data_IF_902445830429
#
_entry.id   IF_902445830429
#
_cell.length_a   1.000
_cell.length_b   1.000
_cell.length_c   1.000
_cell.angle_alpha   90.00
_cell.angle_beta   90.00
_cell.angle_gamma   90.00
#
_symmetry.space_group_name_H-M   'P 1'
#
loop_
_entity.id
_entity.type
_entity.pdbx_description
1 polymer ?
#
# COMPACT_ATOMS: atom_id res chain seq x y z
N UNK A 1 -34.56 -1.80 4.99
CA UNK A 1 -34.96 -0.93 5.37
C UNK A 1 -33.80 0.05 5.25
N UNK A 2 -34.43 1.47 5.41
CA UNK A 2 -33.61 2.96 5.13
C UNK A 2 -33.26 2.95 6.56
N UNK A 3 -32.38 3.30 6.45
CA UNK A 3 -31.55 4.02 7.93
C UNK A 3 -31.78 5.44 7.97
N UNK A 4 -31.94 6.38 9.21
CA UNK A 4 -31.39 7.82 8.62
C UNK A 4 -30.78 8.14 9.82
N UNK A 5 -29.41 8.48 9.72
CA UNK A 5 -28.44 9.43 10.54
C UNK A 5 -28.50 10.62 10.21
N UNK A 6 -28.36 11.45 11.52
CA UNK A 6 -27.94 13.02 12.13
C UNK A 6 -26.90 13.08 12.15
N UNK A 7 -25.61 14.13 12.03
CA UNK A 7 -24.63 14.11 12.21
C UNK A 7 -23.68 15.59 12.23
N UNK A 8 -23.08 16.19 13.12
CA UNK A 8 -22.56 17.23 12.77
C UNK A 8 -21.19 17.19 11.85
N UNK A 9 -20.63 16.54 11.85
CA UNK A 9 -19.54 16.30 10.93
C UNK A 9 -19.93 14.88 10.37
N UNK A 10 -19.53 14.45 9.14
CA UNK A 10 -19.29 13.02 8.25
C UNK A 10 -18.12 13.28 7.71
N UNK A 11 -17.34 12.21 7.95
CA UNK A 11 -16.28 11.87 7.64
C UNK A 11 -16.16 10.61 6.46
N UNK A 12 -16.03 10.66 5.24
CA UNK A 12 -15.52 9.72 3.72
C UNK A 12 -14.48 9.21 3.87
N UNK A 13 -14.03 8.16 4.49
CA UNK A 13 -12.83 7.20 4.17
C UNK A 13 -12.63 7.16 5.52
N UNK A 14 -11.77 5.75 6.24
CA UNK A 14 -11.66 5.82 7.21
C UNK A 14 -9.80 5.60 7.40
N UNK A 15 -8.86 5.73 6.17
CA UNK A 15 -7.85 5.87 6.33
C UNK A 15 -6.53 6.46 7.05
N UNK A 16 -5.73 6.68 7.41
CA UNK A 16 -5.26 7.90 8.25
C UNK A 16 -5.62 9.12 8.06
N UNK A 17 -6.12 10.39 7.21
CA UNK A 17 -6.58 11.37 7.32
C UNK A 17 -8.26 10.89 7.36
N UNK A 18 -9.09 10.05 7.53
CA UNK A 18 -9.96 9.72 7.88
C UNK A 18 -10.28 9.89 9.47
N UNK A 19 -9.90 8.56 9.97
CA UNK A 19 -9.94 8.26 11.34
C UNK A 19 -9.42 9.63 12.05
N UNK A 20 -8.04 10.07 11.68
CA UNK A 20 -7.30 10.84 12.72
C UNK A 20 -8.55 12.23 12.69
N UNK A 21 -9.20 12.89 11.64
CA UNK A 21 -10.12 13.67 11.48
C UNK A 21 -11.30 13.14 11.87
N UNK A 22 -11.78 11.83 12.31
CA UNK A 22 -13.11 12.00 12.70
C UNK A 22 -12.88 11.41 14.39
N UNK A 23 -11.67 11.56 14.93
CA UNK A 23 -11.69 11.07 16.13
C UNK A 23 -10.90 12.62 16.56
N UNK A 24 -10.41 13.31 16.41
CA UNK A 24 -10.61 14.50 16.39
C UNK A 24 -11.88 15.83 16.50
N UNK A 25 -12.56 15.30 15.86
CA UNK A 25 -14.16 15.89 16.04
C UNK A 25 -14.67 15.29 16.94
N UNK A 26 -14.40 14.28 17.20
CA UNK A 26 -15.55 13.67 18.11
C UNK A 26 -14.57 14.23 19.55
N UNK A 27 -13.59 14.02 19.52
CA UNK A 27 -12.28 14.83 20.71
C UNK A 27 -12.90 16.23 21.50
N UNK A 28 -13.27 17.15 20.10
CA UNK A 28 -14.14 18.28 20.30
C UNK A 28 -15.72 18.51 20.66
N UNK A 29 -16.06 17.09 20.88
CA UNK A 29 -17.10 16.97 21.17
C UNK A 29 -18.88 17.14 20.28
N UNK A 30 -17.54 17.10 18.95
CA UNK A 30 -18.97 17.01 17.64
C UNK A 30 -19.65 15.48 17.80
N UNK A 31 -20.73 15.81 16.85
CA UNK A 31 -21.57 14.44 16.83
C UNK A 31 -21.35 13.98 15.34
N UNK A 32 -20.21 12.70 15.27
CA UNK A 32 -19.26 12.37 14.19
C UNK A 32 -19.16 11.03 13.60
N UNK A 33 -19.88 10.95 12.24
CA UNK A 33 -20.44 9.95 11.66
C UNK A 33 -18.72 9.57 10.61
N UNK A 34 -18.20 8.23 10.56
CA UNK A 34 -17.01 7.60 9.92
C UNK A 34 -17.71 6.87 9.02
N UNK A 35 -17.63 7.03 7.34
CA UNK A 35 -17.94 5.74 6.56
C UNK A 35 -16.98 5.31 5.80
N UNK A 36 -17.04 3.86 5.84
CA UNK A 36 -15.80 3.06 5.51
C UNK A 36 -16.60 2.11 4.45
N UNK A 37 -15.80 2.09 3.28
CA UNK A 37 -16.54 1.03 2.36
C UNK A 37 -15.83 -0.45 3.04
N UNK A 38 -14.57 -0.52 2.92
CA UNK A 38 -14.31 -1.71 3.52
C UNK A 38 -14.61 -2.03 5.05
N UNK A 39 -14.73 -3.26 5.48
CA UNK A 39 -15.30 -4.05 6.50
C UNK A 39 -13.81 -3.79 7.82
N UNK A 40 -12.51 -3.10 7.43
CA UNK A 40 -12.33 -2.73 8.78
C UNK A 40 -11.40 -1.30 8.19
N UNK A 41 -10.64 -0.71 9.31
CA UNK A 41 -10.72 0.74 9.48
C UNK A 41 -9.27 0.58 8.80
N UNK A 42 -8.33 2.26 8.77
CA UNK A 42 -7.54 2.30 8.65
C UNK A 42 -6.78 2.52 7.27
N UNK A 43 -7.56 2.18 6.12
CA UNK A 43 -7.65 2.56 4.68
C UNK A 43 -6.51 1.39 3.99
N UNK A 44 -5.83 2.06 3.12
CA UNK A 44 -4.90 1.61 2.33
C UNK A 44 -3.70 1.03 3.18
N UNK A 45 -3.21 2.11 4.03
CA UNK A 45 -2.25 2.46 4.95
C UNK A 45 -1.96 0.77 5.41
N UNK A 46 -2.87 1.44 6.23
CA UNK A 46 -2.79 -0.22 7.79
C UNK A 46 -3.19 -1.28 6.84
N UNK A 47 -4.04 -1.68 5.69
CA UNK A 47 -4.41 -3.14 5.39
C UNK A 47 -3.56 -3.41 3.90
N UNK A 48 -2.97 -2.60 3.33
CA UNK A 48 -2.39 -2.91 1.57
C UNK A 48 -1.42 -1.73 1.59
N UNK A 49 -0.79 -1.39 2.46
CA UNK A 49 0.41 -0.53 1.91
C UNK A 49 1.25 -0.35 3.14
N UNK A 50 1.39 0.97 3.86
CA UNK A 50 2.67 1.01 4.79
C UNK A 50 2.57 -0.12 5.88
N UNK A 51 2.17 -0.43 6.40
CA UNK A 51 1.69 -1.52 8.19
C UNK A 51 2.61 -2.39 7.10
N UNK A 52 1.81 -3.55 6.12
CA UNK A 52 2.41 -4.64 5.80
C UNK A 52 3.35 -4.72 5.40
N UNK A 53 4.16 -3.28 4.32
CA UNK A 53 5.32 -3.06 3.83
C UNK A 53 6.18 -2.67 4.81
N UNK A 54 5.92 -2.12 6.07
CA UNK A 54 7.08 -1.72 7.00
C UNK A 54 7.09 -3.07 7.99
N UNK A 55 6.09 -4.18 8.23
CA UNK A 55 6.38 -5.37 9.00
C UNK A 55 7.89 -6.40 7.67
N UNK A 56 6.95 -6.45 6.17
CA UNK A 56 8.03 -6.89 5.34
C UNK A 56 9.38 -6.51 5.47
N UNK A 57 9.58 -5.41 5.03
CA UNK A 57 10.67 -4.46 5.13
C UNK A 57 11.04 -4.82 6.52
N UNK A 58 10.99 -5.04 7.77
CA UNK A 58 11.71 -5.59 9.08
C UNK A 58 12.25 -6.98 8.90
N UNK A 59 11.40 -7.85 8.55
CA UNK A 59 12.40 -9.07 8.18
C UNK A 59 13.19 -9.15 7.39
N UNK A 60 13.10 -8.48 6.15
CA UNK A 60 14.21 -8.06 5.34
C UNK A 60 15.39 -7.89 5.60
N UNK A 61 15.22 -6.68 6.78
CA UNK A 61 16.18 -5.78 7.26
C UNK A 61 17.13 -6.36 8.53
N UNK A 62 16.45 -7.41 8.69
CA UNK A 62 17.04 -8.27 10.00
C UNK A 62 17.45 -9.47 8.96
N UNK A 63 17.40 -10.14 8.18
CA UNK A 63 18.10 -10.88 7.36
C UNK A 63 19.49 -10.32 6.73
N UNK A 64 19.63 -8.93 5.73
CA UNK A 64 20.62 -8.30 5.50
C UNK A 64 21.61 -8.12 6.64
N UNK A 65 21.25 -7.87 8.09
CA UNK A 65 22.03 -7.30 8.73
C UNK A 65 22.85 -8.74 9.55
N UNK A 66 21.65 -9.29 9.44
CA UNK A 66 22.95 -11.18 9.92
C UNK A 66 23.84 -11.25 8.81
N UNK A 67 23.43 -11.14 7.80
CA UNK A 67 24.57 -11.44 6.64
C UNK A 67 25.75 -10.16 6.90
N UNK A 68 25.56 -8.84 6.56
CA UNK A 68 26.49 -8.38 6.91
C UNK A 68 27.47 -8.37 8.21
N UNK A 69 26.93 -8.76 9.12
CA UNK A 69 27.79 -9.02 10.58
C UNK A 69 29.10 -10.11 10.13
N UNK A 70 29.00 -10.85 9.12
CA UNK A 70 29.76 -11.49 8.83
C UNK A 70 31.27 -10.81 8.48
N UNK A 71 30.89 -9.86 7.53
CA UNK A 71 32.30 -8.87 7.61
C UNK A 71 32.97 -8.12 8.91
N UNK A 72 31.97 -8.11 10.42
CA UNK A 72 32.39 -8.20 11.47
C UNK A 72 32.68 -9.63 12.06
N UNK A 73 32.88 -10.60 11.88
CA UNK A 73 33.17 -12.12 12.19
C UNK A 73 32.24 -12.52 12.98
N UNK A 74 31.12 -12.36 12.50
CA UNK A 74 30.19 -12.87 13.22
C UNK A 74 29.61 -13.68 12.08
N UNK A 75 29.17 -14.91 12.25
CA UNK A 75 28.67 -16.01 11.15
C UNK A 75 27.69 -16.45 10.93
N UNK A 76 26.37 -16.33 10.60
CA UNK A 76 25.05 -17.01 10.21
C UNK A 76 24.83 -17.80 9.13
N UNK A 77 24.21 -19.04 9.41
CA UNK A 77 24.17 -19.74 8.76
C UNK A 77 22.85 -19.08 7.65
N UNK A 78 22.81 -19.49 6.18
CA UNK A 78 21.81 -19.11 5.93
C UNK A 78 20.16 -19.49 6.17
N UNK A 79 19.49 -18.05 6.46
CA UNK A 79 18.15 -18.78 7.26
C UNK A 79 17.30 -19.33 6.40
N UNK A 80 16.55 -20.32 6.76
CA UNK A 80 15.37 -20.77 6.63
C UNK A 80 14.19 -19.77 6.44
N UNK A 81 13.38 -19.44 5.68
CA UNK A 81 12.56 -18.19 5.21
C UNK A 81 11.15 -19.70 4.95
N UNK A 82 10.29 -18.97 6.10
CA UNK A 82 9.00 -19.42 5.99
C UNK A 82 7.76 -19.00 5.10
N UNK A 83 7.87 -18.38 4.33
CA UNK A 83 6.44 -17.44 3.82
C UNK A 83 5.44 -17.16 4.59
N UNK A 84 4.97 -18.33 5.01
CA UNK A 84 3.78 -18.37 5.24
C UNK A 84 3.34 -17.91 6.51
N UNK A 85 4.36 -18.43 7.78
CA UNK A 85 4.76 -17.69 8.85
C UNK A 85 4.84 -16.37 9.01
N UNK A 86 5.22 -15.76 8.06
CA UNK A 86 5.80 -14.21 7.38
C UNK A 86 4.66 -13.71 7.42
N UNK A 87 3.70 -14.16 6.50
CA UNK A 87 2.85 -13.55 6.35
C UNK A 87 2.12 -13.96 7.25
N UNK A 88 1.74 -14.75 8.14
CA UNK A 88 0.44 -14.87 9.46
C UNK A 88 0.99 -13.72 10.18
N UNK A 89 2.53 -13.75 10.55
CA UNK A 89 3.34 -12.45 11.51
C UNK A 89 2.65 -11.12 11.08
N UNK A 90 2.57 -11.10 9.92
CA UNK A 90 2.15 -9.53 9.03
C UNK A 90 0.86 -9.54 9.33
N UNK A 91 -0.09 -10.32 9.44
CA UNK A 91 -1.24 -10.47 8.90
C UNK A 91 -1.80 -10.12 10.65
N UNK A 92 -1.03 -10.57 11.68
CA UNK A 92 -1.54 -10.15 13.35
C UNK A 92 -1.08 -8.72 13.12
N UNK A 93 -0.01 -8.40 12.82
CA UNK A 93 0.33 -6.58 13.00
C UNK A 93 -0.83 -5.79 12.40
N UNK A 94 -1.46 -6.52 11.42
CA UNK A 94 -2.31 -5.38 10.63
C UNK A 94 -3.46 -5.24 11.50
N UNK A 95 -4.36 -6.89 11.91
CA UNK A 95 -4.99 -6.96 12.93
C UNK A 95 -5.61 -6.49 14.24
N UNK A 96 -4.05 -6.51 14.75
CA UNK A 96 -3.90 -5.59 16.43
C UNK A 96 -4.02 -4.23 16.08
N UNK A 97 -3.24 -3.22 14.80
CA UNK A 97 -3.48 -2.11 14.83
C UNK A 97 -4.95 -1.55 13.68
N UNK A 98 -5.52 -2.58 13.47
CA UNK A 98 -6.86 -2.13 12.73
C UNK A 98 -7.98 -2.13 14.03
N UNK A 99 -7.63 -3.47 14.86
CA UNK A 99 -8.91 -3.60 16.18
C UNK A 99 -8.65 -2.52 16.89
N UNK A 100 -7.37 -1.81 17.05
CA UNK A 100 -6.70 -0.72 17.99
C UNK A 100 -7.77 0.60 17.21
N UNK A 101 -7.62 0.67 16.41
CA UNK A 101 -8.50 1.85 15.09
C UNK A 101 -10.31 1.89 15.90
N UNK A 102 -10.57 0.22 15.78
CA UNK A 102 -11.74 -0.24 15.97
C UNK A 102 -12.36 -0.02 17.41
N UNK A 103 -11.72 0.25 18.48
CA UNK A 103 -11.14 0.76 19.65
C UNK A 103 -11.88 1.77 20.42
N UNK A 104 -10.36 2.63 19.28
CA UNK A 104 -10.50 4.31 19.24
C UNK A 104 -11.60 4.45 18.97
N UNK A 105 -12.15 4.13 18.19
CA UNK A 105 -13.41 5.22 17.53
C UNK A 105 -14.67 4.47 18.67
N UNK A 106 -14.75 3.60 18.91
CA UNK A 106 -16.02 3.21 19.55
C UNK A 106 -15.73 3.99 21.44
N UNK A 107 -14.41 4.21 21.83
CA UNK A 107 -13.94 4.82 23.09
C UNK A 107 -14.02 6.26 22.80
N UNK A 108 -14.45 7.13 21.35
CA UNK A 108 -14.93 8.60 20.92
C UNK A 108 -16.18 8.52 20.83
N UNK A 109 -17.05 7.37 20.35
CA UNK A 109 -18.21 7.01 20.63
C UNK A 109 -18.55 7.76 18.90
N UNK A 110 -17.29 7.81 18.13
CA UNK A 110 -17.39 8.18 16.53
C UNK A 110 -18.81 6.36 16.50
N UNK A 111 -19.61 7.01 15.31
CA UNK A 111 -20.75 6.30 14.86
C UNK A 111 -19.98 5.99 13.19
N UNK A 112 -19.45 4.50 12.91
CA UNK A 112 -18.84 4.01 12.15
C UNK A 112 -19.82 3.32 11.21
N UNK A 113 -20.42 3.57 9.94
CA UNK A 113 -20.87 3.23 8.87
C UNK A 113 -20.09 2.63 8.22
N UNK A 114 -20.55 1.28 7.64
CA UNK A 114 -19.95 0.31 6.68
C UNK A 114 -20.33 0.45 5.21
N UNK A 115 -20.43 1.40 4.08
CA UNK A 115 -20.48 1.05 2.99
C UNK A 115 -20.15 1.90 1.72
N UNK A 116 -20.52 1.58 0.64
CA UNK A 116 -20.20 2.42 -0.48
C UNK A 116 -20.81 3.94 -0.44
N UNK A 117 -20.61 5.03 -0.20
CA UNK A 117 -20.76 6.65 -0.01
C UNK A 117 -21.28 7.09 -1.15
N UNK A 118 -21.75 7.86 -1.80
CA UNK A 118 -22.39 8.73 -2.50
C UNK A 118 -22.99 9.83 -2.00
N UNK A 119 -23.11 11.14 -2.68
CA UNK A 119 -23.08 12.73 -2.32
C UNK A 119 -24.82 12.51 -2.77
N UNK A 120 -25.97 12.92 -2.07
CA UNK A 120 -27.16 13.14 -2.43
C UNK A 120 -27.68 14.07 -2.75
N UNK A 121 -26.81 15.44 -2.03
CA UNK A 121 -27.45 16.77 -1.89
C UNK A 121 -26.13 17.66 -1.34
N UNK A 122 -26.28 18.60 -0.99
CA UNK A 122 -25.59 19.36 -0.28
C UNK A 122 -24.36 19.18 0.92
N UNK A 123 -25.80 18.02 2.31
CA UNK A 123 -25.82 17.96 3.24
C UNK A 123 -26.40 16.63 3.37
N UNK A 124 -25.97 15.81 2.11
CA UNK A 124 -26.90 14.49 2.59
C UNK A 124 -26.15 13.51 2.03
N UNK A 125 -25.85 12.39 2.08
CA UNK A 125 -24.97 11.15 1.66
C UNK A 125 -25.89 10.05 1.90
N UNK A 126 -26.12 8.97 0.62
CA UNK A 126 -26.72 7.68 0.79
C UNK A 126 -25.23 6.73 0.79
N UNK A 127 -25.48 6.04 1.73
CA UNK A 127 -24.10 4.69 1.97
C UNK A 127 -25.08 3.30 1.92
N UNK A 128 -24.43 2.26 0.69
CA UNK A 128 -25.41 1.11 0.48
C UNK A 128 -24.39 -0.12 0.80
N UNK A 129 -24.72 -0.33 2.35
CA UNK A 129 -24.22 -1.23 3.32
C UNK A 129 -24.55 -2.79 2.87
N UNK A 130 -24.18 -3.98 3.27
CA UNK A 130 -24.32 -5.34 3.22
C UNK A 130 -26.17 -5.29 4.18
N UNK A 131 -26.38 -4.21 5.10
CA UNK A 131 -27.79 -4.17 5.69
C UNK A 131 -28.85 -3.48 5.44
N UNK A 132 -28.68 -2.63 4.06
CA UNK A 132 -29.11 -1.99 4.07
C UNK A 132 -28.74 -0.25 3.38
N UNK A 133 -29.61 0.37 2.89
CA UNK A 133 -29.25 1.82 2.39
C UNK A 133 -29.25 2.47 3.69
N UNK A 134 -28.07 3.28 4.17
CA UNK A 134 -28.30 4.38 5.09
C UNK A 134 -28.22 5.75 4.45
N UNK A 135 -29.09 6.92 5.12
CA UNK A 135 -28.82 8.07 4.63
C UNK A 135 -28.63 8.67 5.67
N UNK A 136 -27.35 9.66 5.61
CA UNK A 136 -27.07 10.60 6.68
C UNK A 136 -27.13 11.62 6.42
N UNK A 137 -27.62 12.84 7.15
CA UNK A 137 -27.51 14.40 7.19
C UNK A 137 -26.40 14.37 7.98
N UNK A 138 -25.78 15.74 7.41
CA UNK A 138 -24.70 16.67 7.85
C UNK A 138 -24.59 17.81 7.87
N UNK A 139 -23.99 18.89 8.62
CA UNK A 139 -23.62 20.00 8.80
C UNK A 139 -22.38 19.68 8.20
N UNK A 140 -21.31 19.72 7.87
CA UNK A 140 -19.74 19.62 7.39
C UNK A 140 -19.44 17.91 6.74
N UNK A 141 -18.78 18.19 6.22
CA UNK A 141 -18.46 16.97 5.42
C UNK A 141 -17.26 16.75 5.29
N UNK A 142 -16.16 15.89 5.91
CA UNK A 142 -14.63 15.69 5.27
C UNK A 142 -14.33 14.78 4.83
N UNK A 143 -14.23 14.91 3.33
CA UNK A 143 -13.49 13.77 2.35
C UNK A 143 -12.17 13.77 2.23
N UNK A 144 -11.77 12.10 2.90
CA UNK A 144 -10.37 11.41 3.21
C UNK A 144 -10.93 9.91 2.05
N UNK A 145 -11.12 9.93 1.26
CA UNK A 145 -11.72 9.16 0.32
C UNK A 145 -10.15 7.59 -0.10
N UNK A 146 -9.32 8.63 0.07
CA UNK A 146 -7.83 7.85 -0.36
C UNK A 146 -7.32 7.88 -1.86
N UNK A 147 -6.50 6.62 -1.94
CA UNK A 147 -6.52 6.42 -3.71
C UNK A 147 -6.43 5.13 -3.86
N UNK A 148 -6.15 4.78 -5.30
CA UNK A 148 -6.33 3.66 -5.65
C UNK A 148 -4.59 3.20 -6.47
N UNK A 149 -4.13 1.97 -6.81
CA UNK A 149 -3.22 1.69 -7.68
C UNK A 149 -3.56 2.26 -8.94
N UNK A 150 -2.84 2.59 -9.89
CA UNK A 150 -3.32 3.03 -11.63
C UNK A 150 -3.21 1.75 -12.01
N UNK A 151 -4.19 1.44 -13.06
CA UNK A 151 -4.29 0.39 -13.78
C UNK A 151 -4.10 0.81 -15.35
N UNK A 152 -2.88 0.58 -16.29
CA UNK A 152 -2.35 1.11 -17.08
C UNK A 152 -3.38 0.11 -18.15
N UNK A 153 -3.81 0.61 -18.76
CA UNK A 153 -4.58 -0.34 -20.32
C UNK A 153 -3.58 -1.73 -20.98
N UNK A 154 -2.71 -1.37 -21.05
CA UNK A 154 -1.51 -2.05 -21.65
C UNK A 154 -1.01 -3.15 -21.00
N UNK A 155 -1.14 -3.33 -19.86
CA UNK A 155 -0.71 -4.49 -18.46
C UNK A 155 -1.71 -5.50 -18.49
N UNK A 156 -1.49 -6.41 -18.70
CA UNK A 156 -2.93 -7.63 -18.08
C UNK A 156 -2.63 -7.98 -17.25
N UNK A 157 -3.27 -7.41 -16.98
CA UNK A 157 -4.05 -7.11 -14.73
C UNK A 157 -4.31 -8.93 -14.41
N UNK A 158 -5.27 -9.33 -15.09
CA UNK A 158 -5.61 -10.58 -15.47
C UNK A 158 -4.97 -12.02 -14.99
N UNK A 159 -3.73 -11.55 -15.14
CA UNK A 159 -2.39 -12.71 -15.13
C UNK A 159 -2.14 -12.84 -14.13
N UNK A 160 -1.74 -14.05 -13.11
CA UNK A 160 -1.70 -13.80 -11.70
C UNK A 160 0.01 -13.92 -11.74
N UNK A 161 0.48 -13.69 -12.56
CA UNK A 161 2.33 -13.23 -12.87
C UNK A 161 2.14 -11.58 -12.43
N UNK A 162 1.57 -10.74 -13.07
CA UNK A 162 1.46 -9.24 -12.95
C UNK A 162 0.38 -9.10 -12.00
N UNK A 163 1.43 -8.15 -10.91
CA UNK A 163 1.02 -7.79 -9.81
C UNK A 163 1.26 -6.34 -9.09
N UNK A 164 -0.02 -6.12 -8.89
CA UNK A 164 -0.28 -4.63 -8.07
C UNK A 164 0.80 -4.28 -7.09
N UNK A 165 0.34 -3.36 -6.05
CA UNK A 165 0.89 -3.47 -4.79
C UNK A 165 0.71 -4.27 -3.65
N UNK A 166 -1.10 -4.08 -3.98
CA UNK A 166 -1.46 -5.01 -2.84
C UNK A 166 -1.03 -6.58 -3.18
N UNK A 167 -1.12 -6.87 -4.42
CA UNK A 167 -0.69 -8.48 -4.29
C UNK A 167 0.50 -8.69 -4.39
N UNK A 168 1.72 -8.00 -4.49
CA UNK A 168 3.00 -7.98 -4.01
C UNK A 168 3.21 -8.03 -2.38
N UNK A 169 2.36 -7.47 -1.64
CA UNK A 169 2.49 -7.08 0.19
C UNK A 169 1.76 -8.55 0.32
N UNK A 170 0.86 -9.03 -0.27
CA UNK A 170 0.27 -10.28 0.34
C UNK A 170 1.25 -11.82 0.24
N UNK A 171 2.48 -11.88 0.15
CA UNK A 171 3.66 -12.40 -0.06
C UNK A 171 3.22 -13.80 -0.87
N UNK A 172 2.47 -14.27 -1.26
CA UNK A 172 2.10 -15.62 -2.15
C UNK A 172 3.01 -16.55 -1.87
N UNK A 173 4.17 -16.54 -2.94
CA UNK A 173 5.10 -16.49 -3.57
C UNK A 173 6.30 -15.70 -3.56
N UNK A 174 7.57 -16.50 -3.41
CA UNK A 174 8.89 -15.56 -3.83
C UNK A 174 9.23 -15.96 -5.09
N UNK A 175 9.01 -15.61 -6.28
CA UNK A 175 9.69 -15.45 -7.90
C UNK A 175 10.80 -15.45 -8.06
N UNK A 176 11.68 -15.94 -8.74
CA UNK A 176 13.23 -16.47 -9.12
C UNK A 176 13.70 -14.83 -9.60
N UNK A 177 12.60 -14.29 -10.13
CA UNK A 177 13.11 -12.92 -10.99
C UNK A 177 11.73 -11.99 -11.01
N UNK A 178 11.76 -11.11 -10.14
CA UNK A 178 11.49 -9.85 -10.45
C UNK A 178 11.49 -8.96 -10.85
N UNK A 179 10.68 -8.53 -11.88
CA UNK A 179 10.70 -7.12 -12.66
C UNK A 179 9.51 -5.86 -12.08
N UNK A 180 10.18 -4.94 -11.25
CA UNK A 180 9.63 -3.84 -11.05
C UNK A 180 9.22 -2.72 -12.23
N UNK A 181 8.48 -2.65 -12.23
CA UNK A 181 7.71 -1.31 -13.60
C UNK A 181 7.52 -0.03 -12.40
N UNK A 182 8.75 1.13 -12.64
CA UNK A 182 8.70 2.42 -11.68
C UNK A 182 9.53 2.40 -10.85
N UNK A 183 10.50 3.03 -11.11
CA UNK A 183 11.51 2.89 -9.85
C UNK A 183 10.63 3.77 -8.25
N UNK A 184 9.62 4.07 -8.20
CA UNK A 184 9.38 4.82 -6.96
C UNK A 184 9.13 4.23 -5.95
N UNK A 185 8.82 4.86 -4.66
CA UNK A 185 8.89 4.17 -3.08
C UNK A 185 8.78 2.84 -2.98
N UNK A 186 7.53 2.77 -3.45
CA UNK A 186 6.34 1.35 -3.11
C UNK A 186 7.22 0.18 -4.10
N UNK A 187 7.73 0.08 -5.74
CA UNK A 187 8.73 -0.88 -6.30
C UNK A 187 9.72 -1.03 -5.93
N UNK A 188 10.19 0.25 -4.93
CA UNK A 188 11.76 -0.25 -4.50
C UNK A 188 11.24 -1.03 -2.90
N UNK A 189 10.68 -0.38 -2.39
CA UNK A 189 10.59 -1.16 -0.96
C UNK A 189 10.12 -2.99 -1.39
N UNK A 190 9.30 -3.57 -2.05
CA UNK A 190 9.13 -4.62 -2.81
C UNK A 190 10.32 -5.34 -3.36
N UNK A 191 10.56 -4.31 -4.51
CA UNK A 191 11.95 -4.89 -4.63
C UNK A 191 12.78 -5.34 -3.08
N UNK A 192 13.24 -4.48 -2.31
CA UNK A 192 14.02 -4.80 -1.51
C UNK A 192 13.72 -6.10 -0.76
N UNK A 193 12.28 -6.16 0.09
CA UNK A 193 11.73 -7.21 0.08
C UNK A 193 12.04 -8.59 0.11
N UNK A 194 11.41 -8.70 -1.36
CA UNK A 194 11.53 -9.55 -2.40
C UNK A 194 12.96 -10.49 -2.73
N UNK A 195 14.11 -9.19 -2.76
CA UNK A 195 15.65 -9.39 -2.79
C UNK A 195 16.32 -10.27 -1.66
N UNK A 196 15.94 -9.51 -0.24
CA UNK A 196 15.84 -10.35 0.76
C UNK A 196 15.84 -12.24 1.44
N UNK A 197 14.72 -12.05 0.44
CA UNK A 197 14.04 -13.66 0.11
C UNK A 197 14.54 -13.84 -0.97
N UNK A 198 15.44 -13.87 -1.65
CA UNK A 198 16.03 -14.19 -2.45
C UNK A 198 15.79 -14.31 -3.91
N UNK A 199 14.87 -13.18 -4.14
CA UNK A 199 14.93 -13.08 -5.80
C UNK A 199 15.82 -12.12 -6.23
N UNK A 200 15.72 -11.95 -7.59
CA UNK A 200 16.92 -11.26 -8.29
C UNK A 200 15.88 -10.16 -8.83
N UNK A 201 16.13 -8.94 -8.87
CA UNK A 201 15.14 -7.48 -8.76
C UNK A 201 16.01 -7.02 -10.35
N UNK A 202 15.10 -6.77 -11.40
CA UNK A 202 14.83 -5.52 -12.13
C UNK A 202 13.99 -4.64 -12.03
N UNK A 203 14.49 -3.46 -12.36
CA UNK A 203 13.77 -2.30 -12.08
C UNK A 203 13.76 -1.24 -13.07
N UNK A 204 12.57 -0.74 -13.65
CA UNK A 204 12.16 -0.47 -15.19
C UNK A 204 11.92 1.28 -14.31
N UNK A 205 12.62 2.31 -14.74
CA UNK A 205 12.26 3.70 -14.66
C UNK A 205 12.15 4.57 -15.95
N UNK A 206 11.49 5.57 -16.02
CA UNK A 206 11.30 6.14 -17.01
C UNK A 206 11.90 7.06 -17.13
N UNK A 207 12.08 8.01 -15.86
CA UNK A 207 13.47 9.05 -15.60
C UNK A 207 14.83 9.05 -15.33
N UNK A 208 15.32 9.62 -14.96
CA UNK A 208 17.13 9.91 -14.94
C UNK A 208 17.61 9.07 -13.86
N UNK A 209 16.58 9.28 -12.76
CA UNK A 209 16.58 9.00 -11.20
C UNK A 209 16.15 8.27 -10.59
N UNK A 210 15.52 7.02 -9.84
CA UNK A 210 14.58 6.40 -8.68
C UNK A 210 14.07 7.55 -8.22
N UNK A 211 12.72 7.36 -7.58
CA UNK A 211 12.25 8.13 -6.63
C UNK A 211 12.20 9.93 -7.24
N UNK A 212 11.44 10.19 -8.40
CA UNK A 212 11.79 11.55 -8.95
C UNK A 212 11.68 12.67 -8.47
N UNK A 213 10.33 12.74 -7.33
CA UNK A 213 10.06 13.61 -6.38
C UNK A 213 11.11 13.67 -5.33
N UNK A 214 12.31 13.12 -5.48
CA UNK A 214 13.39 13.70 -3.91
C UNK A 214 14.13 14.12 -4.86
N UNK A 215 15.35 14.89 -3.83
CA UNK A 215 16.43 15.84 -4.18
C UNK A 215 17.29 14.55 -4.57
N UNK A 216 18.47 15.15 -5.69
CA UNK A 216 18.81 14.26 -6.34
C UNK A 216 20.44 13.66 -5.78
N UNK A 217 20.66 14.58 -4.83
CA UNK A 217 22.25 14.19 -4.28
C UNK A 217 21.61 13.48 -2.77
N UNK A 218 20.18 13.33 -2.41
CA UNK A 218 19.53 12.47 -1.22
C UNK A 218 19.98 10.98 -2.30
N UNK A 219 18.90 10.97 -3.51
CA UNK A 219 18.76 9.91 -3.93
C UNK A 219 20.14 9.13 -4.54
N UNK A 220 21.18 9.89 -5.16
CA UNK A 220 22.55 9.40 -5.43
C UNK A 220 23.17 8.67 -4.49
N UNK A 221 22.97 8.95 -2.74
CA UNK A 221 23.94 7.94 -1.95
C UNK A 221 22.78 6.85 -1.70
N UNK A 222 21.14 6.62 -2.28
CA UNK A 222 20.67 5.38 -2.25
C UNK A 222 20.90 4.50 -3.56
N UNK A 223 20.66 5.19 -4.45
CA UNK A 223 21.16 4.08 -6.04
C UNK A 223 22.26 3.73 -5.92
N UNK A 224 23.41 4.54 -5.02
CA UNK A 224 24.69 3.77 -5.34
C UNK A 224 24.47 2.36 -3.96
N UNK A 225 23.68 2.33 -3.60
CA UNK A 225 23.27 1.04 -2.35
C UNK A 225 22.56 0.02 -3.35
N UNK A 226 21.67 0.61 -3.96
CA UNK A 226 20.73 -0.30 -4.48
C UNK A 226 21.00 -0.82 -5.13
N UNK A 227 21.71 -0.17 -6.39
CA UNK A 227 22.32 -1.03 -7.97
C UNK A 227 23.52 -1.74 -7.14
N UNK A 228 23.68 -2.36 -6.23
CA UNK A 228 24.44 -3.32 -5.95
C UNK A 228 23.61 -4.65 -6.43
N UNK A 229 22.79 -4.44 -5.51
CA UNK A 229 21.59 -5.46 -5.66
C UNK A 229 20.41 -5.80 -6.58
N UNK A 230 20.20 -4.16 -7.46
CA UNK A 230 18.88 -4.29 -8.06
C UNK A 230 19.62 -4.18 -9.64
N UNK A 231 19.24 -5.11 -10.69
CA UNK A 231 19.21 -3.86 -11.84
C UNK A 231 18.56 -3.14 -12.61
N UNK A 232 19.03 -1.63 -12.44
CA UNK A 232 18.33 -0.64 -12.44
C UNK A 232 18.61 -0.54 -14.17
N UNK A 233 17.48 0.26 -14.91
CA UNK A 233 17.41 0.56 -15.84
C UNK A 233 16.14 1.93 -16.18
N UNK A 234 17.58 2.72 -15.83
CA UNK A 234 16.50 3.89 -15.85
C UNK A 234 16.30 4.55 -17.75
N UNK A 235 15.92 5.62 -17.60
CA UNK A 235 15.70 6.74 -18.94
C UNK A 235 14.98 5.17 -20.07
N UNK A 236 14.48 4.47 -19.27
CA UNK A 236 13.67 3.32 -20.06
C UNK A 236 11.95 3.33 -19.58
N UNK A 237 11.16 3.88 -20.28
CA UNK A 237 9.77 3.24 -20.57
C UNK A 237 9.41 2.20 -21.33
N UNK A 238 8.16 1.56 -20.72
CA UNK A 238 7.33 0.76 -21.06
C UNK A 238 6.61 1.04 -21.93
N UNK A 239 6.33 0.48 -22.69
CA UNK A 239 5.45 0.73 -23.92
C UNK A 239 4.41 -0.42 -24.45
N UNK A 240 4.57 -1.32 -23.83
CA UNK A 240 3.74 -2.71 -23.43
C UNK A 240 4.23 -3.94 -22.78
N UNK A 241 2.96 -4.74 -22.11
CA UNK A 241 3.67 -5.77 -21.04
C UNK A 241 2.31 -6.71 -22.03
N UNK A 242 3.27 -8.15 -22.13
CA UNK A 242 2.73 -9.42 -22.67
C UNK A 242 3.37 -10.49 -21.99
N UNK A 243 2.36 -11.04 -21.44
CA UNK A 243 1.97 -12.34 -20.85
C UNK A 243 1.79 -13.60 -21.77
N UNK A 244 2.90 -14.15 -21.82
CA UNK A 244 3.03 -15.46 -22.46
C UNK A 244 3.02 -17.07 -21.57
N UNK A 245 3.40 -18.34 -22.46
CA UNK A 245 3.36 -19.57 -21.76
C UNK A 245 4.65 -19.74 -20.46
N UNK A 246 5.83 -18.85 -21.00
CA UNK A 246 7.07 -19.22 -20.99
C UNK A 246 8.10 -18.11 -20.30
N UNK A 247 6.44 -16.83 -20.16
CA UNK A 247 6.83 -15.65 -18.95
C UNK A 247 6.20 -14.03 -19.29
N UNK A 248 6.46 -13.29 -18.82
CA UNK A 248 6.17 -12.18 -18.83
C UNK A 248 6.74 -11.12 -19.44
N UNK A 249 6.68 -10.36 -20.88
CA UNK A 249 7.85 -9.66 -21.53
C UNK A 249 7.26 -8.08 -21.73
N UNK A 250 8.61 -7.21 -21.37
CA UNK A 250 8.17 -6.03 -21.29
C UNK A 250 9.03 -5.57 -22.69
N UNK A 251 7.74 -4.34 -23.49
CA UNK A 251 8.41 -3.67 -24.59
C UNK A 251 8.78 -2.35 -23.80
N UNK A 252 10.17 -1.89 -24.21
CA UNK A 252 10.61 -0.61 -23.90
C UNK A 252 11.20 0.32 -24.87
N UNK A 253 11.12 1.93 -24.27
CA UNK A 253 11.89 2.51 -25.54
C UNK A 253 12.97 3.25 -24.39
N UNK A 254 14.49 3.49 -24.76
CA UNK A 254 15.36 3.94 -24.23
C UNK A 254 15.79 5.16 -24.87
N UNK A 255 15.59 6.57 -24.03
CA UNK A 255 16.01 7.87 -23.98
C UNK A 255 15.44 8.61 -22.81
N UNK A 256 16.17 10.20 -22.80
CA UNK A 256 15.32 10.88 -21.92
C UNK A 256 13.88 11.19 -22.51
N UNK A 257 12.93 11.39 -21.39
CA UNK A 257 11.75 11.19 -21.36
C UNK A 257 11.05 12.86 -20.35
N UNK A 258 10.53 14.08 -21.08
CA UNK A 258 10.56 14.79 -20.41
C UNK A 258 8.94 14.66 -19.52
N UNK A 259 8.75 15.31 -18.35
CA UNK A 259 7.66 15.24 -17.53
C UNK A 259 6.49 16.12 -17.64
#
# INVERSE_FOLDING_TARGET
>A
MSTEIKAQVVVLGAGPAGYSAAFRCADLGLDTVLVERHSTLGGVCLNVGCIPSKALLHVAKVIEEAKALSEHGVVFDAPKTDIDKIRIWKDKVISQLTGGLAGMAKGRKVNVVNGEARFTGSHTLSVEGSEGTTTITFENAIVAAGSRPIELPFIPHEDPRVWDSTDALQLKTVPERLLVMGGGIIGLEMGTVYHALGSQIDVVEMFDQVIPAADKDVVKVFTKRISKKFNLMLETKVTAVEAKEDGVFLHTLRGPFDM
#
